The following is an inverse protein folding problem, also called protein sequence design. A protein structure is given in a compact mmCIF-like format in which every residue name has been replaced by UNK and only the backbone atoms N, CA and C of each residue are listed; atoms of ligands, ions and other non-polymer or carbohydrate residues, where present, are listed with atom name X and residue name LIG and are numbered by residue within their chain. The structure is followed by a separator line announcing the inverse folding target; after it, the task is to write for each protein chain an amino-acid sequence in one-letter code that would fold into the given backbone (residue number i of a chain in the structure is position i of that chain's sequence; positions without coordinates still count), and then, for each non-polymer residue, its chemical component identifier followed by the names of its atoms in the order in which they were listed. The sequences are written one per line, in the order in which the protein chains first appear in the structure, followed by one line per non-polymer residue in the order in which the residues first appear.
data_IF_730114523752
#
_entry.id   IF_730114523752
#
_cell.length_a   1.000
_cell.length_b   1.000
_cell.length_c   1.000
_cell.angle_alpha   90.00
_cell.angle_beta   90.00
_cell.angle_gamma   90.00
#
_symmetry.space_group_name_H-M   'P 1'
#
loop_
_entity.id
_entity.type
_entity.pdbx_description
1 polymer ?
#
# COMPACT_ATOMS: atom_id res chain seq x y z
N UNK A 1 -16.64 42.38 -2.38
CA UNK A 1 -16.09 42.31 -1.27
C UNK A 1 -15.29 41.05 -1.40
N UNK A 2 -14.68 39.76 -2.72
CA UNK A 2 -14.17 39.32 -2.87
C UNK A 2 -14.13 37.77 -1.83
N UNK A 3 -13.87 36.51 -2.35
CA UNK A 3 -13.33 35.73 -1.67
C UNK A 3 -12.39 35.99 -1.16
N UNK A 4 -11.31 36.32 -2.15
CA UNK A 4 -10.10 36.96 -1.86
C UNK A 4 -9.84 38.56 -0.74
N UNK A 5 -11.03 39.11 -0.42
CA UNK A 5 -10.91 40.01 0.38
C UNK A 5 -11.46 39.37 2.13
N UNK A 6 -12.09 38.33 2.01
CA UNK A 6 -12.26 37.38 3.30
C UNK A 6 -11.03 36.79 3.48
N UNK A 7 -9.91 35.70 2.90
CA UNK A 7 -9.03 35.52 2.39
C UNK A 7 -8.04 35.79 3.16
N UNK A 8 -8.11 37.27 3.14
CA UNK A 8 -7.01 38.10 2.82
C UNK A 8 -7.42 38.55 4.51
N UNK A 9 -8.61 39.11 5.10
CA UNK A 9 -8.77 39.20 6.59
C UNK A 9 -8.74 37.96 7.74
N UNK A 10 -8.64 36.97 7.18
CA UNK A 10 -8.34 35.84 7.73
C UNK A 10 -6.54 35.81 7.99
N UNK A 11 -6.50 36.16 7.05
CA UNK A 11 -4.37 35.96 6.90
C UNK A 11 -4.00 37.33 7.69
N UNK A 12 -4.88 38.28 7.77
CA UNK A 12 -4.80 39.26 8.84
C UNK A 12 -5.30 39.35 10.23
N UNK A 13 -5.47 38.40 10.78
CA UNK A 13 -5.93 38.37 12.38
C UNK A 13 -5.12 37.09 12.48
N UNK A 14 -3.69 36.91 11.74
CA UNK A 14 -2.30 35.77 12.80
C UNK A 14 -1.64 37.02 12.72
N UNK A 15 -1.03 36.45 14.04
CA UNK A 15 -0.16 37.27 14.64
C UNK A 15 1.30 37.37 13.74
N UNK A 16 1.95 38.83 13.78
CA UNK A 16 2.82 38.83 12.46
C UNK A 16 4.30 38.51 12.37
N UNK A 17 4.30 37.69 13.19
CA UNK A 17 6.19 36.63 13.39
C UNK A 17 5.45 35.50 13.04
N UNK A 18 4.34 34.80 12.87
CA UNK A 18 4.12 33.56 12.59
C UNK A 18 3.71 33.00 10.95
N UNK A 19 3.53 34.22 10.15
CA UNK A 19 3.42 33.69 8.68
C UNK A 19 4.33 33.85 8.09
N UNK A 20 5.25 32.59 7.63
CA UNK A 20 6.07 32.72 6.81
C UNK A 20 4.95 32.41 5.71
N UNK A 21 5.54 32.72 4.14
CA UNK A 21 4.59 32.85 2.90
C UNK A 21 3.99 31.74 2.67
N UNK A 22 4.95 30.44 2.68
CA UNK A 22 3.85 28.92 3.35
C UNK A 22 2.71 28.83 3.88
N UNK A 23 3.24 29.18 4.80
CA UNK A 23 1.78 29.03 6.05
C UNK A 23 0.95 30.04 5.53
N UNK A 24 1.74 31.30 5.42
CA UNK A 24 0.12 31.93 4.29
C UNK A 24 -0.32 31.52 3.01
N UNK A 25 0.08 30.90 2.10
CA UNK A 25 -0.28 30.27 1.31
C UNK A 25 -1.59 29.03 1.78
N UNK A 26 -1.15 28.07 2.42
CA UNK A 26 -2.02 27.06 2.89
C UNK A 26 -2.51 27.52 3.49
N UNK A 27 -2.88 28.45 4.53
CA UNK A 27 -4.26 29.42 5.22
C UNK A 27 -5.37 30.03 4.16
N UNK A 28 -4.88 30.73 3.15
CA UNK A 28 -5.44 30.98 2.21
C UNK A 28 -6.29 30.15 0.79
N UNK A 29 -5.35 29.04 0.95
CA UNK A 29 -5.94 28.25 0.12
C UNK A 29 -7.11 27.54 0.38
N UNK A 30 -7.04 27.34 1.83
CA UNK A 30 -7.46 26.66 2.43
C UNK A 30 -9.28 27.11 2.83
N UNK A 31 -9.19 28.82 3.33
CA UNK A 31 -10.10 29.14 3.13
C UNK A 31 -11.03 29.73 1.92
N UNK A 32 -10.17 29.89 0.63
CA UNK A 32 -10.72 29.81 -0.31
C UNK A 32 -11.55 28.52 -0.81
N UNK A 33 -11.09 27.65 -0.12
CA UNK A 33 -11.89 26.10 -0.55
C UNK A 33 -13.17 26.28 0.45
N UNK A 34 -13.43 26.59 1.75
CA UNK A 34 -14.30 26.95 2.29
C UNK A 34 -15.53 27.78 2.30
N UNK A 35 -14.93 28.83 1.48
CA UNK A 35 -15.92 29.56 1.12
C UNK A 35 -16.03 29.51 -0.68
N UNK A 36 -15.69 28.37 -1.38
CA UNK A 36 -16.45 28.13 -2.50
C UNK A 36 -16.71 27.14 -2.79
N UNK A 37 -16.90 26.33 -1.34
CA UNK A 37 -18.03 24.96 -1.15
C UNK A 37 -19.30 25.28 0.03
N UNK A 38 -19.48 26.94 0.41
CA UNK A 38 -20.18 27.09 1.40
C UNK A 38 -20.22 26.65 2.70
N UNK A 39 -21.39 25.92 3.25
CA UNK A 39 -21.32 25.61 4.47
C UNK A 39 -20.79 24.00 4.81
N UNK A 40 -20.90 23.48 3.50
CA UNK A 40 -20.33 22.07 3.33
C UNK A 40 -18.71 21.94 3.37
N UNK A 41 -18.00 23.20 2.69
CA UNK A 41 -16.97 23.03 2.34
C UNK A 41 -16.35 23.44 3.90
N UNK A 42 -16.44 24.21 5.05
CA UNK A 42 -15.94 24.33 6.78
C UNK A 42 -15.94 23.04 7.09
N UNK A 43 -16.92 22.24 6.73
CA UNK A 43 -16.87 20.74 7.42
C UNK A 43 -15.39 20.04 6.32
N UNK A 44 -15.45 19.82 5.18
CA UNK A 44 -14.85 19.04 3.90
C UNK A 44 -13.38 19.79 3.95
N UNK A 45 -12.95 21.19 4.19
CA UNK A 45 -11.71 21.52 3.96
C UNK A 45 -11.11 21.15 5.07
N UNK A 46 -11.21 20.88 6.33
CA UNK A 46 -9.77 20.31 7.12
C UNK A 46 -9.40 18.63 6.92
N UNK A 47 -10.55 17.97 6.21
CA UNK A 47 -10.56 16.64 5.47
C UNK A 47 -9.65 16.23 4.65
N UNK A 48 -9.98 17.55 3.58
CA UNK A 48 -9.11 17.54 2.03
C UNK A 48 -7.79 17.81 2.50
N UNK A 49 -7.34 18.37 3.39
CA UNK A 49 -6.12 18.76 4.13
C UNK A 49 -5.01 16.95 4.18
N UNK A 50 -5.89 16.55 5.03
CA UNK A 50 -6.06 15.44 5.78
C UNK A 50 -6.08 14.33 4.69
N UNK A 51 -6.68 14.42 3.77
CA UNK A 51 -6.57 13.32 2.22
C UNK A 51 -5.56 13.63 1.54
N UNK A 52 -5.37 15.23 1.41
CA UNK A 52 -3.89 15.40 0.26
C UNK A 52 -2.88 15.13 0.74
N UNK A 53 -2.26 14.99 2.47
CA UNK A 53 -1.11 14.53 3.26
C UNK A 53 -1.09 12.79 3.10
N UNK A 54 -2.72 12.34 3.18
CA UNK A 54 -2.37 10.79 2.39
C UNK A 54 -2.15 10.29 1.01
N UNK A 55 -2.74 11.23 0.31
CA UNK A 55 -1.99 11.38 -1.19
C UNK A 55 -0.62 11.16 -1.17
N UNK A 56 0.23 12.25 -0.98
CA UNK A 56 2.01 12.25 -0.75
C UNK A 56 2.05 11.37 -0.06
N UNK A 57 1.86 10.74 1.27
CA UNK A 57 2.49 9.69 1.96
C UNK A 57 2.24 8.19 1.22
N UNK A 58 1.52 8.43 0.32
CA UNK A 58 1.05 7.36 -0.45
C UNK A 58 2.12 7.01 -1.52
N UNK A 59 2.22 8.33 -2.22
CA UNK A 59 3.42 8.57 -2.73
C UNK A 59 5.13 8.19 -2.49
N UNK A 60 5.16 8.64 -1.37
CA UNK A 60 6.30 8.71 -0.43
C UNK A 60 6.95 7.18 -0.31
N UNK A 61 6.08 6.10 -0.50
CA UNK A 61 5.80 5.10 -0.05
C UNK A 61 6.89 4.26 -1.40
N UNK A 62 6.51 4.36 -2.51
CA UNK A 62 7.33 4.11 -3.93
C UNK A 62 8.83 4.84 -4.03
N UNK A 63 8.95 6.47 -3.54
CA UNK A 63 10.01 6.97 -3.52
C UNK A 63 10.86 6.34 -2.70
N UNK A 64 10.74 5.94 -1.18
CA UNK A 64 11.15 5.25 -0.60
C UNK A 64 11.92 4.39 -0.61
N UNK A 65 11.15 3.32 -1.25
CA UNK A 65 11.43 1.79 -1.80
C UNK A 65 12.54 2.39 -2.94
N UNK A 66 12.94 3.10 -3.66
CA UNK A 66 13.54 3.77 -5.39
C UNK A 66 14.72 4.09 -4.84
N UNK A 67 14.84 5.18 -2.88
CA UNK A 67 15.89 5.59 -2.36
C UNK A 67 16.47 4.52 -1.17
N UNK A 68 15.77 3.41 -1.13
CA UNK A 68 16.37 2.22 -0.41
C UNK A 68 17.08 2.01 -1.36
N UNK A 69 16.89 1.23 -2.74
CA UNK A 69 17.15 1.03 -3.73
C UNK A 69 18.42 1.33 -3.96
N UNK A 70 18.32 2.85 -4.07
CA UNK A 70 19.89 3.15 -4.13
C UNK A 70 21.06 3.48 -3.16
N UNK A 71 20.79 3.64 -2.17
CA UNK A 71 21.81 3.52 -1.01
C UNK A 71 22.03 2.00 -0.84
N UNK A 72 21.02 0.97 -1.25
CA UNK A 72 21.82 -0.46 -1.53
C UNK A 72 22.79 -0.94 -2.71
N UNK A 73 22.64 -0.16 -3.40
CA UNK A 73 23.64 -0.24 -4.93
C UNK A 73 24.67 0.22 -4.16
N UNK A 74 25.08 1.99 -3.74
CA UNK A 74 26.22 2.23 -2.99
C UNK A 74 26.89 1.70 -2.03
N UNK A 75 26.15 0.93 -0.63
CA UNK A 75 26.82 0.05 -0.46
C UNK A 75 27.39 -1.22 -0.93
N UNK A 76 26.95 -2.18 -1.95
CA UNK A 76 27.03 -3.25 -2.87
C UNK A 76 28.71 -2.45 -3.30
N UNK A 77 28.48 -1.58 -4.03
CA UNK A 77 29.43 -1.14 -4.24
C UNK A 77 30.85 -0.96 -3.70
N UNK A 78 30.51 -0.38 -2.30
CA UNK A 78 32.12 -0.22 -1.39
C UNK A 78 32.00 -1.62 -0.62
N UNK A 79 31.58 -2.21 -0.77
CA UNK A 79 31.91 -3.78 0.00
C UNK A 79 32.31 -4.41 -1.36
N UNK A 80 32.28 -4.19 -2.29
CA UNK A 80 33.26 -4.61 -3.91
C UNK A 80 34.23 -4.22 -3.67
N UNK A 81 34.75 -3.07 -3.14
CA UNK A 81 36.11 -2.38 -3.07
C UNK A 81 37.08 -2.94 -2.05
N UNK A 82 36.54 -3.27 -0.93
CA UNK A 82 37.33 -3.26 0.32
C UNK A 82 37.54 -4.93 0.21
N UNK A 83 38.04 -5.84 -0.76
CA UNK A 83 38.48 -7.30 -0.80
C UNK A 83 39.52 -7.23 -1.54
N UNK A 84 39.59 -8.89 -2.40
CA UNK A 84 40.19 -8.87 -3.59
C UNK A 84 38.75 -9.01 -4.95
N UNK A 85 39.37 -8.88 -5.92
CA UNK A 85 38.44 -8.70 -7.02
C UNK A 85 37.36 -9.48 -7.39
N UNK A 86 37.48 -10.83 -7.71
CA UNK A 86 36.45 -11.95 -7.11
C UNK A 86 36.15 -12.06 -6.61
N UNK A 87 36.31 -11.56 -5.05
CA UNK A 87 35.16 -11.41 -4.51
C UNK A 87 34.38 -10.46 -4.05
N UNK A 88 34.58 -9.29 -4.53
CA UNK A 88 33.94 -7.99 -4.46
C UNK A 88 32.94 -8.21 -5.90
N UNK A 89 33.43 -8.93 -7.13
CA UNK A 89 32.37 -8.88 -8.06
C UNK A 89 31.68 -10.12 -7.72
N UNK A 90 31.40 -10.90 -6.77
CA UNK A 90 30.51 -11.66 -6.32
C UNK A 90 29.70 -11.25 -5.56
N UNK A 91 29.95 -10.34 -4.71
CA UNK A 91 28.86 -9.37 -3.36
C UNK A 91 28.19 -8.99 -4.40
N UNK A 92 28.82 -7.52 -5.32
CA UNK A 92 28.33 -6.86 -5.86
C UNK A 92 27.17 -7.38 -7.02
N UNK A 93 27.19 -8.37 -7.35
CA UNK A 93 26.35 -9.35 -8.42
C UNK A 93 25.24 -9.51 -7.41
N UNK A 94 25.40 -9.92 -6.15
CA UNK A 94 24.24 -10.74 -5.52
C UNK A 94 23.64 -9.52 -4.85
N UNK A 95 24.15 -8.51 -3.89
CA UNK A 95 23.38 -7.56 -4.02
C UNK A 95 22.78 -6.61 -4.59
N UNK A 96 23.35 -6.25 -6.41
CA UNK A 96 22.40 -5.69 -7.48
C UNK A 96 21.81 -6.77 -7.80
N UNK A 97 20.76 -8.15 -7.37
CA UNK A 97 20.78 -8.62 -7.95
C UNK A 97 19.34 -8.77 -6.62
N UNK A 98 19.91 -8.77 -5.86
CA UNK A 98 18.85 -8.46 -4.44
C UNK A 98 17.91 -7.20 -4.85
N UNK A 99 19.00 -6.21 -5.00
CA UNK A 99 18.06 -4.86 -5.01
C UNK A 99 17.11 -4.68 -6.18
N UNK A 100 17.54 -5.54 -7.65
CA UNK A 100 16.46 -5.74 -8.80
C UNK A 100 15.25 -6.74 -8.38
N UNK A 101 15.53 -7.80 -7.29
CA UNK A 101 14.32 -8.31 -6.58
C UNK A 101 13.27 -7.33 -5.85
N UNK A 102 13.87 -6.81 -4.93
CA UNK A 102 13.34 -6.08 -4.40
C UNK A 102 12.57 -4.93 -4.56
N UNK A 103 13.06 -4.14 -6.00
CA UNK A 103 12.60 -3.47 -6.49
C UNK A 103 11.28 -3.31 -7.47
N UNK A 104 11.15 -4.66 -7.82
CA UNK A 104 10.36 -5.58 -8.61
C UNK A 104 8.98 -5.70 -7.87
N UNK A 105 9.27 -6.29 -6.18
CA UNK A 105 8.20 -7.31 -5.69
C UNK A 105 7.44 -5.71 -5.01
N UNK A 106 8.03 -4.66 -4.47
CA UNK A 106 7.59 -3.68 -4.39
C UNK A 106 6.30 -3.50 -4.55
N UNK A 107 6.02 -3.01 -5.99
CA UNK A 107 4.65 -2.62 -7.10
C UNK A 107 3.81 -3.89 -7.08
N UNK A 108 4.28 -4.78 -6.77
CA UNK A 108 3.44 -6.79 -6.90
C UNK A 108 2.78 -6.68 -5.94
N UNK A 109 3.16 -6.14 -4.56
CA UNK A 109 2.76 -6.19 -3.10
C UNK A 109 2.10 -5.28 -3.22
N UNK A 110 2.04 -4.10 -3.37
CA UNK A 110 0.95 -3.15 -3.49
C UNK A 110 0.13 -2.98 -4.28
N UNK A 111 -0.08 -3.65 -5.63
CA UNK A 111 -0.83 -4.36 -6.44
C UNK A 111 -2.24 -5.43 -6.06
N UNK A 112 -1.18 -6.50 -5.11
CA UNK A 112 -2.12 -7.17 -4.66
C UNK A 112 -2.64 -6.65 -3.19
N UNK A 113 -2.50 -5.94 -3.00
CA UNK A 113 -2.93 -5.06 -1.71
C UNK A 113 -4.28 -4.68 -2.40
N UNK A 114 -3.93 -3.91 -3.67
CA UNK A 114 -5.65 -3.44 -4.20
C UNK A 114 -6.49 -4.70 -4.99
N UNK A 115 -6.07 -5.30 -5.19
CA UNK A 115 -6.32 -6.57 -6.11
C UNK A 115 -7.36 -7.83 -4.55
N UNK A 116 -6.61 -7.63 -3.65
CA UNK A 116 -7.24 -8.26 -2.52
C UNK A 116 -8.43 -7.81 -1.65
N UNK A 117 -8.38 -6.23 -1.37
CA UNK A 117 -9.19 -5.28 -0.42
C UNK A 117 -10.06 -4.71 -1.68
N UNK A 118 -9.80 -4.30 -3.05
CA UNK A 118 -10.48 -3.53 -3.61
C UNK A 118 -11.84 -4.45 -4.74
N UNK A 119 -10.85 -5.55 -5.39
CA UNK A 119 -11.47 -6.63 -6.05
C UNK A 119 -11.93 -7.76 -5.35
N UNK A 120 -11.34 -8.64 -4.45
CA UNK A 120 -12.22 -9.61 -3.81
C UNK A 120 -13.07 -9.05 -2.87
N UNK A 121 -13.10 -8.17 -1.91
CA UNK A 121 -14.13 -7.65 -1.11
C UNK A 121 -15.70 -7.37 -2.51
N UNK A 122 -15.51 -6.87 -3.30
CA UNK A 122 -16.54 -6.69 -4.23
C UNK A 122 -17.07 -7.53 -4.89
N UNK A 123 -16.33 -8.70 -5.70
CA UNK A 123 -16.78 -9.78 -6.21
C UNK A 123 -16.58 -11.10 -5.88
N UNK A 124 -15.94 -11.35 -4.78
CA UNK A 124 -16.32 -12.36 -3.71
C UNK A 124 -17.09 -12.78 -2.59
N UNK A 125 -18.53 -12.58 -2.99
CA UNK A 125 -19.25 -12.86 -1.69
C UNK A 125 -19.06 -14.49 -0.94
N UNK A 126 -19.02 -14.47 -0.26
CA UNK A 126 -18.74 -15.36 0.60
C UNK A 126 -20.11 -16.55 0.94
N UNK A 127 -20.36 -17.00 0.59
CA UNK A 127 -21.85 -17.87 0.08
C UNK A 127 -21.62 -18.62 -1.02
N UNK A 128 -20.58 -19.32 -2.29
CA UNK A 128 -21.32 -20.49 -2.74
C UNK A 128 -21.06 -22.02 -1.95
N UNK A 129 -21.90 -22.54 -2.60
CA UNK A 129 -22.22 -24.04 -2.76
C UNK A 129 -20.91 -24.55 -3.54
N UNK A 130 -20.24 -25.59 -2.25
CA UNK A 130 -19.69 -26.29 -3.04
C UNK A 130 -19.45 -27.21 -4.47
N UNK A 131 -19.32 -27.13 -5.61
CA UNK A 131 -19.67 -28.10 -6.67
C UNK A 131 -19.75 -29.33 -6.13
N UNK A 132 -20.80 -29.77 -6.49
CA UNK A 132 -21.23 -31.80 -6.36
C UNK A 132 -21.35 -31.82 -7.62
N UNK A 133 -20.13 -32.47 -8.17
CA UNK A 133 -20.60 -33.12 -9.55
C UNK A 133 -21.59 -33.77 -9.43
N UNK A 134 -22.15 -33.73 -10.69
CA UNK A 134 -23.46 -34.41 -11.12
C UNK A 134 -23.32 -35.78 -12.04
N UNK A 135 -22.85 -37.11 -11.08
CA UNK A 135 -22.84 -38.49 -12.13
C UNK A 135 -21.07 -38.74 -11.72
N UNK A 136 -20.31 -38.26 -11.16
CA UNK A 136 -18.86 -38.82 -11.48
C UNK A 136 -18.60 -39.99 -10.08
N UNK A 137 -19.07 -40.55 -10.35
CA UNK A 137 -18.16 -41.95 -9.46
C UNK A 137 -17.02 -41.31 -9.12
N UNK A 138 -16.55 -40.44 -8.21
CA UNK A 138 -15.42 -40.45 -7.23
C UNK A 138 -14.51 -41.79 -7.15
N UNK A 139 -13.57 -41.81 -7.71
CA UNK A 139 -13.21 -43.46 -7.07
C UNK A 139 -12.41 -42.84 -5.82
N UNK A 140 -12.46 -43.35 -5.05
CA UNK A 140 -12.43 -43.52 -3.38
C UNK A 140 -10.60 -43.91 -3.34
N UNK A 141 -9.96 -42.98 -2.66
CA UNK A 141 -8.56 -43.31 -2.83
C UNK A 141 -8.56 -44.43 -2.04
N UNK A 142 -7.69 -44.98 -2.82
CA UNK A 142 -7.51 -46.88 -2.60
C UNK A 142 -6.50 -46.22 -1.36
N UNK A 143 -6.74 -46.70 0.33
CA UNK A 143 -6.21 -47.20 1.24
C UNK A 143 -7.26 -47.97 1.61
N UNK A 144 -6.71 -49.63 1.64
CA UNK A 144 -6.25 -50.03 2.43
C UNK A 144 -7.08 -50.14 3.87
N UNK A 145 -8.13 -51.26 4.44
CA UNK A 145 -8.32 -51.15 5.92
C UNK A 145 -9.59 -52.73 5.52
N UNK A 146 -8.99 -54.17 5.66
CA UNK A 146 -10.23 -54.87 5.95
C UNK A 146 -10.74 -54.68 6.82
N UNK A 147 -12.64 -55.13 6.48
CA UNK A 147 -13.42 -55.00 7.73
C UNK A 147 -12.53 -55.81 8.69
N UNK A 148 -13.16 -55.67 10.04
CA UNK A 148 -12.70 -56.53 11.13
C UNK A 148 -14.30 -57.19 11.05
N UNK A 149 -14.21 -58.48 10.80
CA UNK A 149 -15.14 -59.68 11.81
C UNK A 149 -15.02 -59.44 13.10
N UNK A 150 -16.60 -59.21 13.25
CA UNK A 150 -17.05 -59.15 14.39
C UNK A 150 -18.27 -60.25 14.35
N UNK A 151 -18.12 -61.10 14.39
CA UNK A 151 -18.79 -62.43 14.42
C UNK A 151 -20.09 -62.01 15.87
N UNK A 152 -21.08 -61.89 15.77
CA UNK A 152 -22.65 -62.61 16.60
C UNK A 152 -23.65 -63.09 15.73
N UNK A 153 -23.04 -64.48 16.14
CA UNK A 153 -24.25 -65.45 16.03
C UNK A 153 -25.36 -65.59 16.65
N UNK A 154 -26.75 -65.66 15.90
CA UNK A 154 -27.71 -66.71 16.40
C UNK A 154 -29.10 -65.67 17.37
N UNK A 155 -29.99 -65.76 17.20
CA UNK A 155 -30.94 -66.93 17.78
C UNK A 155 -31.47 -68.35 16.88
#
# INVERSE_FOLDING_TARGET
MGVFGLAGLAAGMLPGGAVTPAVAAIVVGLVLMMVSHGRMGLLMGPLELIGAIGNILSYLRIAAVGLASAYLAIVANEFATVGPLWLGVIIAAFFHALNLALAGFSPMIQAMRLHYVEFFSKFYSGGGKAFRPFGSRAIPPETTEKPLDYGTVAP
#
